data_IF_326775188128
#
_entry.id   IF_326775188128
#
_cell.length_a   1.000
_cell.length_b   1.000
_cell.length_c   1.000
_cell.angle_alpha   90.00
_cell.angle_beta   90.00
_cell.angle_gamma   90.00
#
_symmetry.space_group_name_H-M   'P 1'
#
loop_
_entity.id
_entity.type
_entity.pdbx_description
1 polymer ?
#
# COMPACT_ATOMS: atom_id res chain seq x y z
N UNK A 1 11.14 6.26 42.82
CA UNK A 1 10.53 4.92 42.63
C UNK A 1 9.12 5.02 41.19
N UNK A 2 8.49 6.14 40.59
CA UNK A 2 7.74 6.78 39.92
C UNK A 2 8.06 6.72 38.49
N UNK A 3 9.66 6.55 38.35
CA UNK A 3 10.37 6.68 37.00
C UNK A 3 10.12 5.84 36.46
N UNK A 4 10.69 4.72 36.98
CA UNK A 4 11.00 3.14 36.22
C UNK A 4 9.59 2.72 36.16
N UNK A 5 8.25 2.99 36.88
CA UNK A 5 7.17 2.16 36.23
C UNK A 5 6.71 3.03 34.86
N UNK A 6 6.93 4.34 35.08
CA UNK A 6 6.46 5.09 33.68
C UNK A 6 7.08 4.52 32.41
N UNK A 7 8.21 4.89 32.58
CA UNK A 7 9.04 4.25 31.49
C UNK A 7 9.02 2.67 31.14
N UNK A 8 8.73 1.73 31.59
CA UNK A 8 8.48 0.14 31.38
C UNK A 8 7.15 0.76 30.91
N UNK A 9 5.72 1.50 31.37
CA UNK A 9 4.63 1.31 30.48
C UNK A 9 4.51 1.92 29.08
N UNK A 10 5.72 2.91 29.06
CA UNK A 10 5.95 3.65 27.90
C UNK A 10 6.56 2.46 26.78
N UNK A 11 7.34 1.97 27.43
CA UNK A 11 8.20 1.16 25.72
C UNK A 11 7.34 -0.12 25.81
N UNK A 12 6.28 -0.22 26.70
CA UNK A 12 5.38 -1.90 26.26
C UNK A 12 3.85 -1.11 25.35
N UNK A 13 3.86 -0.26 25.34
CA UNK A 13 3.00 0.40 24.73
C UNK A 13 3.69 0.79 23.09
N UNK A 14 5.04 1.22 23.18
CA UNK A 14 5.79 1.17 21.98
C UNK A 14 5.90 -0.41 21.52
N UNK A 15 6.32 -1.25 22.30
CA UNK A 15 6.11 -2.45 21.01
C UNK A 15 5.27 -3.10 20.89
N UNK A 16 3.68 -2.94 21.35
CA UNK A 16 2.79 -3.25 20.99
C UNK A 16 2.18 -2.32 19.74
N UNK A 17 2.55 -0.91 19.41
CA UNK A 17 2.30 -0.36 18.31
C UNK A 17 3.36 -1.13 16.71
N UNK A 18 4.43 -1.58 17.12
CA UNK A 18 5.42 -2.16 16.45
C UNK A 18 4.90 -3.54 15.78
N UNK A 19 4.43 -4.22 17.16
CA UNK A 19 4.24 -5.57 16.49
C UNK A 19 2.76 -5.46 15.64
N UNK A 20 1.87 -4.49 15.88
CA UNK A 20 0.58 -4.10 15.06
C UNK A 20 0.71 -4.21 13.45
N UNK A 21 1.74 -2.79 13.88
CA UNK A 21 2.32 -2.50 12.54
C UNK A 21 3.10 -3.17 11.38
N UNK A 22 4.26 -4.28 12.04
CA UNK A 22 4.74 -5.91 11.37
C UNK A 22 3.45 -6.34 11.08
N UNK A 23 2.53 -7.04 11.62
CA UNK A 23 1.14 -7.71 11.45
C UNK A 23 0.83 -7.05 10.17
N UNK A 24 0.74 -5.99 10.06
CA UNK A 24 -0.78 -5.47 9.26
C UNK A 24 0.31 -4.83 7.68
N UNK A 25 1.29 -4.69 7.74
CA UNK A 25 2.63 -4.48 6.76
C UNK A 25 2.61 -5.21 5.81
N UNK A 26 2.90 -6.61 7.11
CA UNK A 26 3.25 -8.26 5.68
C UNK A 26 1.85 -8.58 5.58
N UNK A 27 0.72 -8.19 6.12
CA UNK A 27 -0.20 -8.92 5.23
C UNK A 27 -0.71 -8.15 3.90
N UNK A 28 -0.22 -6.31 3.99
CA UNK A 28 -0.36 -5.56 3.08
C UNK A 28 0.72 -5.86 2.27
N UNK A 29 1.77 -6.41 2.14
CA UNK A 29 2.78 -6.37 0.87
C UNK A 29 2.62 -8.21 0.44
N UNK A 30 2.14 -9.26 1.50
CA UNK A 30 1.65 -10.08 0.69
C UNK A 30 0.64 -10.36 -0.51
N UNK A 31 -0.67 -9.40 0.20
CA UNK A 31 -1.88 -8.94 -0.97
C UNK A 31 -1.19 -7.96 -1.75
N UNK A 32 -0.36 -7.59 -1.84
CA UNK A 32 0.22 -6.47 -2.93
C UNK A 32 1.26 -7.13 -4.07
N UNK A 33 1.82 -8.11 -3.53
CA UNK A 33 2.90 -9.06 -4.16
C UNK A 33 1.35 -9.94 -5.03
N UNK A 34 0.78 -10.49 -4.44
CA UNK A 34 -0.24 -11.54 -5.08
C UNK A 34 -1.39 -10.90 -6.46
N UNK A 35 -1.47 -9.39 -5.99
CA UNK A 35 -1.94 -8.87 -6.87
C UNK A 35 -1.30 -8.25 -8.04
N UNK A 36 -0.18 -7.81 -8.22
CA UNK A 36 0.68 -7.53 -8.68
C UNK A 36 1.42 -8.58 -9.86
N UNK A 37 1.44 -9.97 -9.17
CA UNK A 37 1.71 -11.25 -9.89
C UNK A 37 0.47 -11.26 -11.03
N UNK A 38 -0.81 -10.92 -10.24
CA UNK A 38 -2.11 -11.95 -10.81
C UNK A 38 -2.32 -10.69 -12.04
N UNK A 39 -2.21 -9.43 -12.00
CA UNK A 39 -2.25 -8.08 -12.90
C UNK A 39 -1.43 -8.45 -13.60
N UNK A 40 0.10 -8.51 -13.49
CA UNK A 40 1.40 -8.89 -14.44
C UNK A 40 0.43 -9.43 -15.44
N UNK A 41 0.33 -11.01 -15.33
CA UNK A 41 0.13 -11.96 -16.25
C UNK A 41 -1.16 -11.75 -17.39
N UNK A 42 -1.89 -10.33 -17.21
CA UNK A 42 -2.49 -9.65 -18.12
C UNK A 42 -1.86 -9.22 -19.66
N UNK A 43 -2.41 -9.45 -20.79
CA UNK A 43 -1.71 -9.14 -22.13
C UNK A 43 -1.32 -7.47 -21.85
N UNK A 44 -2.46 -6.65 -21.71
CA UNK A 44 -2.62 -5.41 -21.31
C UNK A 44 -1.26 -4.69 -20.66
N UNK A 45 -0.59 -5.60 -19.29
CA UNK A 45 0.58 -5.24 -18.50
C UNK A 45 1.83 -5.45 -18.96
N UNK A 46 1.52 -6.73 -19.64
CA UNK A 46 2.93 -6.95 -21.14
C UNK A 46 2.79 -5.54 -21.78
N UNK A 47 2.18 -4.94 -22.58
CA UNK A 47 2.30 -3.45 -23.46
C UNK A 47 2.35 -2.73 -22.39
N UNK A 48 2.21 -2.16 -21.77
CA UNK A 48 2.58 -1.63 -20.62
C UNK A 48 4.13 -1.12 -19.84
N UNK A 49 4.49 -2.94 -19.77
CA UNK A 49 5.86 -3.08 -19.29
C UNK A 49 6.67 -2.78 -20.58
N UNK A 50 6.20 -3.08 -21.51
CA UNK A 50 6.91 -2.66 -22.79
C UNK A 50 7.36 -1.63 -22.78
N UNK A 51 6.37 -0.38 -23.31
CA UNK A 51 6.53 1.05 -23.52
C UNK A 51 7.19 1.55 -22.37
N UNK A 52 7.42 1.34 -21.13
CA UNK A 52 8.74 1.76 -20.31
C UNK A 52 9.62 0.69 -20.03
N UNK A 53 10.42 -0.23 -21.24
CA UNK A 53 11.35 -1.18 -20.95
C UNK A 53 11.49 -1.55 -19.69
N UNK A 54 9.97 -2.16 -18.98
CA UNK A 54 10.36 -2.90 -17.50
C UNK A 54 10.30 -4.55 -17.93
N UNK A 55 11.23 -4.87 -17.26
CA UNK A 55 11.22 -6.30 -17.36
C UNK A 55 10.03 -7.14 -16.38
N UNK A 56 9.70 -8.11 -16.49
CA UNK A 56 8.70 -8.83 -15.86
C UNK A 56 9.26 -8.63 -14.29
N UNK A 57 10.47 -9.48 -14.26
CA UNK A 57 11.44 -9.66 -12.97
C UNK A 57 11.44 -8.52 -12.62
N UNK A 58 11.48 -7.46 -13.00
CA UNK A 58 11.70 -5.74 -12.30
C UNK A 58 10.55 -5.72 -11.63
N UNK A 59 9.31 -5.83 -11.87
CA UNK A 59 7.85 -5.88 -11.71
C UNK A 59 7.85 -6.71 -10.46
N UNK A 60 8.16 -7.45 -10.41
CA UNK A 60 7.61 -8.57 -9.12
C UNK A 60 8.91 -8.33 -8.73
N UNK A 61 10.26 -7.86 -8.63
CA UNK A 61 11.06 -7.64 -7.63
C UNK A 61 10.99 -6.52 -6.64
N UNK A 62 10.74 -5.63 -7.57
CA UNK A 62 10.60 -4.06 -7.09
C UNK A 62 9.41 -3.60 -7.05
N UNK A 63 8.30 -3.68 -7.40
CA UNK A 63 6.86 -3.62 -7.17
C UNK A 63 6.83 -4.27 -6.06
N UNK A 64 7.28 -5.20 -5.77
CA UNK A 64 6.49 -6.34 -4.68
C UNK A 64 6.97 -5.99 -3.60
N UNK A 65 9.05 -6.02 -3.37
CA UNK A 65 9.24 -6.13 -2.40
C UNK A 65 9.72 -4.84 -1.72
N UNK A 66 9.92 -4.19 -2.66
CA UNK A 66 10.16 -2.63 -2.23
C UNK A 66 8.97 -1.40 -2.00
N UNK A 67 8.10 -1.33 -2.99
CA UNK A 67 6.93 -0.50 -3.12
C UNK A 67 5.62 -0.98 -2.38
N UNK A 68 5.34 -2.72 -2.33
CA UNK A 68 4.50 -2.89 -1.71
C UNK A 68 4.81 -3.07 0.17
N UNK A 69 6.00 -3.09 0.42
CA UNK A 69 6.32 -3.44 1.98
C UNK A 69 6.37 -1.54 1.98
N UNK A 70 6.80 -0.77 1.47
CA UNK A 70 6.73 0.69 1.74
C UNK A 70 5.10 1.12 1.84
N UNK A 71 4.64 0.99 0.91
CA UNK A 71 3.06 1.24 0.71
C UNK A 71 2.06 0.67 1.96
N UNK A 72 2.49 -0.30 2.16
CA UNK A 72 2.13 -1.22 3.26
C UNK A 72 2.36 -0.59 4.45
N UNK A 73 3.67 -0.14 4.72
CA UNK A 73 3.82 0.44 5.60
C UNK A 73 3.02 1.92 6.43
N UNK A 74 3.19 2.39 5.63
CA UNK A 74 2.38 3.55 5.72
C UNK A 74 1.27 3.65 5.71
N UNK A 75 0.29 2.61 5.08
CA UNK A 75 -0.85 2.72 5.15
C UNK A 75 -1.97 2.01 6.67
N UNK A 76 -0.71 0.93 7.06
CA UNK A 76 -0.85 0.52 7.78
C UNK A 76 -0.26 1.57 9.50
N UNK A 77 0.62 2.60 9.47
CA UNK A 77 1.01 3.13 10.33
C UNK A 77 0.47 4.54 10.42
N UNK A 78 -0.41 5.07 8.85
CA UNK A 78 -1.33 6.21 9.37
C UNK A 78 -2.84 5.43 10.25
N UNK A 79 -3.05 4.19 9.73
CA UNK A 79 -4.40 3.62 10.14
C UNK A 79 -4.26 3.63 11.63
N UNK A 80 -3.23 3.12 12.27
CA UNK A 80 -2.73 2.99 13.56
C UNK A 80 -2.68 4.24 14.30
N UNK A 81 -1.84 5.03 14.08
CA UNK A 81 -1.86 6.44 14.37
C UNK A 81 -2.73 7.37 14.45
N UNK A 82 -3.96 7.71 13.06
CA UNK A 82 -4.93 8.54 13.26
C UNK A 82 -5.92 7.82 13.24
N UNK A 83 -6.06 6.98 13.66
CA UNK A 83 -7.61 5.90 12.82
C UNK A 83 -8.75 6.83 13.56
N UNK A 84 -8.81 7.51 14.60
CA UNK A 84 -9.71 8.51 15.36
C UNK A 84 -9.82 9.79 15.00
N UNK A 85 -9.40 10.46 13.88
CA UNK A 85 -9.04 11.53 13.03
C UNK A 85 -9.48 11.58 11.62
N UNK A 86 -9.66 9.97 11.11
CA UNK A 86 -10.36 10.04 9.58
C UNK A 86 -12.14 9.77 10.18
N UNK A 87 -12.77 10.46 9.06
CA UNK A 87 -14.38 10.68 9.90
C UNK A 87 -15.19 9.68 8.94
N UNK A 88 -14.82 8.09 9.59
CA UNK A 88 -15.54 7.29 8.83
C UNK A 88 -15.33 6.29 10.61
N UNK A 89 -16.58 5.75 10.22
CA UNK A 89 -16.42 4.51 11.56
C UNK A 89 -16.21 3.02 10.88
N UNK A 90 -15.96 2.88 10.16
CA UNK A 90 -15.59 1.50 9.40
C UNK A 90 -14.32 1.83 9.56
N UNK A 91 -13.42 0.53 10.40
CA UNK A 91 -12.15 0.16 9.45
C UNK A 91 -11.45 0.33 8.45
N UNK A 92 -12.02 -0.89 7.53
CA UNK A 92 -12.48 -0.82 6.48
C UNK A 92 -11.74 0.26 5.09
N UNK A 93 -13.17 1.36 5.49
CA UNK A 93 -13.19 2.35 4.57
C UNK A 93 -11.91 3.64 5.18
N UNK A 94 -11.54 3.64 5.91
CA UNK A 94 -10.34 4.60 6.64
C UNK A 94 -9.24 3.95 5.89
N UNK A 95 -8.92 2.20 5.83
CA UNK A 95 -7.87 2.03 5.13
C UNK A 95 -7.56 2.22 3.85
N UNK A 96 -8.95 2.19 2.76
CA UNK A 96 -9.09 2.27 1.61
C UNK A 96 -8.49 3.56 1.43
N UNK A 97 -9.61 4.92 2.27
CA UNK A 97 -9.00 6.26 2.38
C UNK A 97 -7.47 6.61 1.93
N UNK A 98 -7.07 5.68 3.11
CA UNK A 98 -5.67 6.00 3.07
C UNK A 98 -4.76 5.17 2.32
N UNK A 99 -5.08 4.43 1.67
CA UNK A 99 -4.51 3.53 0.30
C UNK A 99 -4.54 4.58 -1.00
N UNK A 100 -5.53 5.32 -1.33
CA UNK A 100 -5.86 6.20 -2.43
C UNK A 100 -4.71 7.49 -2.08
N UNK A 101 -3.85 8.25 -0.50
CA UNK A 101 -2.82 9.05 -0.66
C UNK A 101 -1.66 8.18 -1.73
N UNK A 102 -1.14 7.42 -1.62
CA UNK A 102 0.31 6.44 -1.92
C UNK A 102 -0.20 6.56 -3.48
N UNK A 103 -1.09 5.94 -3.75
CA UNK A 103 -1.96 5.83 -5.25
C UNK A 103 -1.75 7.11 -6.17
N UNK A 104 -1.88 8.50 -5.50
CA UNK A 104 -2.19 9.28 -5.99
C UNK A 104 -0.42 10.10 -6.22
N UNK A 105 0.20 9.57 -5.25
CA UNK A 105 2.25 9.64 -5.34
C UNK A 105 2.50 9.02 -6.97
N UNK A 106 1.72 7.66 -6.91
CA UNK A 106 2.13 6.93 -7.62
C UNK A 106 1.45 7.31 -9.31
N UNK A 107 0.48 7.94 -9.79
CA UNK A 107 -0.23 8.42 -10.33
C UNK A 107 0.51 9.90 -10.99
N UNK A 108 1.25 10.56 -9.98
CA UNK A 108 1.98 12.02 -10.30
C UNK A 108 3.46 11.10 -11.24
N UNK A 109 4.45 10.30 -10.63
CA UNK A 109 5.50 9.58 -10.88
C UNK A 109 5.17 9.18 -12.24
N UNK A 110 3.93 8.16 -12.57
CA UNK A 110 3.52 7.83 -13.80
C UNK A 110 3.35 8.79 -15.11
N UNK A 111 3.08 9.80 -14.70
CA UNK A 111 2.67 11.07 -15.17
C UNK A 111 3.95 11.54 -15.88
N UNK A 112 4.67 12.03 -14.90
CA UNK A 112 6.26 12.47 -14.96
C UNK A 112 6.75 11.76 -16.07
N UNK A 113 6.82 10.19 -15.74
CA UNK A 113 7.42 9.15 -16.55
C UNK A 113 6.88 9.08 -18.18
N UNK A 114 5.76 9.02 -18.31
CA UNK A 114 4.97 8.78 -19.58
C UNK A 114 4.90 10.19 -20.18
N UNK A 115 5.28 11.13 -19.55
CA UNK A 115 5.73 12.54 -20.52
C UNK A 115 6.78 13.02 -20.75
N UNK A 116 8.23 11.77 -20.68
CA UNK A 116 9.32 11.30 -21.38
C UNK A 116 8.91 10.39 -22.68
N UNK A 117 7.71 10.02 -22.94
CA UNK A 117 7.83 9.45 -23.91
C UNK A 117 7.06 9.71 -25.34
N UNK A 118 8.10 9.17 -26.46
CA UNK A 118 7.94 9.69 -27.94
C UNK A 118 6.38 8.89 -27.98
N UNK A 119 5.21 9.51 -28.49
CA UNK A 119 3.87 9.12 -28.73
C UNK A 119 3.09 8.90 -27.86
N UNK A 120 2.75 8.05 -27.66
CA UNK A 120 1.38 7.75 -26.96
C UNK A 120 1.13 7.16 -25.22
N UNK A 121 2.04 7.98 -24.86
CA UNK A 121 2.55 8.69 -23.30
C UNK A 121 1.30 8.78 -22.50
N UNK A 122 -0.01 9.42 -23.30
CA UNK A 122 -1.35 9.31 -22.69
C UNK A 122 -1.78 8.20 -22.12
N UNK A 123 -2.17 7.27 -23.57
CA UNK A 123 -2.14 5.09 -23.62
C UNK A 123 -1.90 4.93 -22.44
N UNK A 124 0.14 4.79 -22.50
CA UNK A 124 0.59 4.26 -21.71
C UNK A 124 -0.10 4.79 -19.95
N UNK A 125 0.05 6.08 -20.13
CA UNK A 125 -0.66 6.62 -18.54
C UNK A 125 -2.23 6.09 -17.68
N UNK A 126 -2.65 5.99 -18.87
CA UNK A 126 -4.02 5.68 -18.39
C UNK A 126 -4.31 4.14 -18.08
N UNK A 127 -3.34 3.36 -19.09
CA UNK A 127 -3.39 1.72 -18.63
C UNK A 127 -2.64 1.54 -17.36
N UNK A 128 -1.84 2.55 -17.15
CA UNK A 128 -0.71 2.03 -16.04
C UNK A 128 -1.84 2.63 -14.49
N UNK A 129 -2.31 3.79 -14.47
CA UNK A 129 -3.12 4.21 -13.57
C UNK A 129 -4.83 3.24 -13.71
N UNK A 130 -5.34 3.03 -14.59
CA UNK A 130 -6.48 2.12 -14.25
C UNK A 130 -5.67 0.12 -13.88
N UNK A 131 -5.06 0.31 -14.20
CA UNK A 131 -3.93 -1.16 -13.61
C UNK A 131 -3.54 -0.98 -11.80
N UNK A 132 -3.41 -0.36 -11.66
CA UNK A 132 -2.97 0.28 -10.28
C UNK A 132 -4.16 0.68 -8.86
N UNK A 133 -5.55 0.83 -9.85
CA UNK A 133 -6.41 1.61 -9.36
C UNK A 133 -6.86 0.07 -8.37
N UNK A 134 -6.81 -1.09 -8.80
CA UNK A 134 -7.49 -2.13 -8.23
C UNK A 134 -6.53 -3.19 -7.30
N UNK A 135 -5.23 -2.40 -7.34
CA UNK A 135 -3.59 -2.92 -6.10
C UNK A 135 -3.91 -2.39 -4.95
N UNK A 136 -4.26 -1.30 -5.41
CA UNK A 136 -4.28 -0.01 -3.68
C UNK A 136 -5.80 0.20 -3.57
N UNK A 137 -6.94 -0.50 -4.04
CA UNK A 137 -8.04 -0.86 -3.48
C UNK A 137 -8.15 -1.75 -2.62
N UNK A 138 -7.48 -3.08 -2.90
CA UNK A 138 -7.36 -4.42 -2.33
C UNK A 138 -6.42 -4.09 -0.91
N UNK A 139 -5.33 -3.37 -1.32
CA UNK A 139 -4.63 -2.99 -0.28
C UNK A 139 -5.04 -2.56 0.58
N UNK A 140 -5.98 -1.51 0.91
CA UNK A 140 -6.84 -0.73 1.70
C UNK A 140 -7.94 -1.69 2.12
N UNK A 141 -8.53 -2.50 1.38
CA UNK A 141 -9.23 -3.78 1.66
C UNK A 141 -8.42 -4.77 3.08
N UNK A 142 -7.84 -5.12 2.51
CA UNK A 142 -7.16 -6.19 3.20
C UNK A 142 -6.43 -5.79 4.30
N UNK A 143 -6.26 -4.40 4.42
CA UNK A 143 -5.19 -3.72 5.63
C UNK A 143 -6.25 -3.37 6.88
N UNK A 144 -7.15 -2.74 5.91
CA UNK A 144 -8.91 -2.83 6.95
C UNK A 144 -9.21 -4.22 7.59
N UNK A 145 -9.82 -4.83 7.10
CA UNK A 145 -10.22 -6.37 7.51
C UNK A 145 -9.51 -6.60 8.45
N UNK A 146 -7.88 -7.04 8.55
CA UNK A 146 -6.69 -7.51 9.03
C UNK A 146 -6.42 -6.47 10.31
N UNK A 147 -6.89 -5.20 10.03
CA UNK A 147 -6.81 -4.12 11.55
C UNK A 147 -8.27 -4.51 12.04
N UNK A 148 -9.57 -4.76 11.65
CA UNK A 148 -10.52 -5.11 12.17
C UNK A 148 -10.20 -6.58 12.87
N UNK A 149 -10.25 -7.57 12.16
CA UNK A 149 -9.90 -9.04 12.53
C UNK A 149 -8.87 -8.83 14.17
N UNK A 150 -7.62 -8.36 13.92
CA UNK A 150 -6.94 -8.53 14.78
C UNK A 150 -6.97 -7.74 16.29
N UNK A 151 -7.68 -6.33 15.58
CA UNK A 151 -8.03 -5.16 16.90
C UNK A 151 -8.97 -4.46 16.96
N UNK A 152 -10.18 -4.67 16.37
CA UNK A 152 -11.72 -4.08 16.26
C UNK A 152 -12.12 -4.82 17.51
N UNK A 153 -12.03 -6.06 17.95
CA UNK A 153 -12.78 -6.44 19.24
C UNK A 153 -12.42 -5.67 20.71
N UNK A 154 -11.79 -4.57 20.99
CA UNK A 154 -12.02 -3.94 22.02
C UNK A 154 -12.84 -2.78 22.07
#
# INVERSE_FOLDING_TARGET
>A
METRATSRSKQQTSYEFYKKLFKLTIGGSVEFWAITIAFSLLPIAAEFRAALSISYVQVVIYDTLLVGIIISCYVSYFLLRFFDKIPTKHPILKAVILSFVPYVMVLILLGVATSLLEGDGLYVFLIGATLNVPRFLFLGIVIGYLYKRLYGQA
#
